data_IF_673341410868
#
_entry.id   IF_673341410868
#
_cell.length_a   1.000
_cell.length_b   1.000
_cell.length_c   1.000
_cell.angle_alpha   90.00
_cell.angle_beta   90.00
_cell.angle_gamma   90.00
#
_symmetry.space_group_name_H-M   'P 1'
#
loop_
_entity.id
_entity.type
_entity.pdbx_description
1 polymer ?
#
# COMPACT_ATOMS: atom_id res chain seq x y z
N UNK A 1 11.82 -10.40 35.67
CA UNK A 1 11.67 -9.46 34.92
C UNK A 1 11.39 -10.38 33.41
N UNK A 2 9.77 -10.74 33.38
CA UNK A 2 9.29 -11.12 31.79
C UNK A 2 9.79 -10.38 30.95
N UNK A 3 10.48 -10.66 29.98
CA UNK A 3 10.81 -9.78 29.13
C UNK A 3 9.78 -10.34 27.68
N UNK A 4 8.35 -8.95 27.51
CA UNK A 4 7.74 -9.07 26.74
C UNK A 4 8.27 -9.77 25.42
N UNK A 5 8.09 -11.14 24.99
CA UNK A 5 8.93 -11.24 23.57
C UNK A 5 7.68 -11.43 22.56
N UNK A 6 8.02 -9.77 22.12
CA UNK A 6 7.08 -9.23 20.60
C UNK A 6 7.60 -10.45 19.55
N UNK A 7 6.84 -11.16 19.43
CA UNK A 7 7.17 -11.92 18.67
C UNK A 7 6.71 -11.04 16.62
N UNK A 8 7.54 -10.67 15.77
CA UNK A 8 6.68 -10.39 14.39
C UNK A 8 5.61 -11.00 14.09
N UNK A 9 4.39 -10.03 14.13
CA UNK A 9 3.32 -10.55 13.66
C UNK A 9 3.38 -10.46 12.27
N UNK A 10 3.45 -11.42 11.59
CA UNK A 10 3.92 -11.87 10.02
C UNK A 10 2.84 -11.35 10.13
N UNK A 11 2.49 -10.18 8.95
CA UNK A 11 1.22 -10.21 8.28
C UNK A 11 0.46 -11.40 7.28
N UNK A 12 -0.53 -12.02 7.78
CA UNK A 12 -0.61 -13.08 6.67
C UNK A 12 -1.37 -12.76 5.26
N UNK A 13 -1.65 -11.26 5.28
CA UNK A 13 -1.56 -11.17 3.74
C UNK A 13 -0.98 -9.93 3.31
N UNK A 14 -0.88 -9.36 2.18
CA UNK A 14 0.25 -8.36 2.05
C UNK A 14 -0.11 -7.94 0.32
N UNK A 15 -1.00 -6.15 0.79
CA UNK A 15 -1.64 -5.75 -0.05
C UNK A 15 -1.05 -4.34 -0.79
N UNK A 16 -0.04 -4.79 -1.89
CA UNK A 16 0.43 -3.65 -2.18
C UNK A 16 -0.31 -2.70 -3.33
N UNK A 17 -0.55 -1.03 -3.02
CA UNK A 17 -0.83 -0.48 -3.81
C UNK A 17 -0.08 0.40 -4.71
N UNK A 18 0.05 0.58 -6.22
CA UNK A 18 0.69 1.73 -6.68
C UNK A 18 -0.83 3.15 -6.92
N UNK A 19 -0.06 4.24 -5.75
CA UNK A 19 -0.46 5.56 -6.02
C UNK A 19 0.11 6.35 -6.95
N UNK A 20 -0.33 7.26 -7.32
CA UNK A 20 0.60 8.35 -7.92
C UNK A 20 0.21 9.94 -7.21
N UNK A 21 -0.85 9.97 -6.29
CA UNK A 21 -1.68 10.65 -5.77
C UNK A 21 -2.91 11.60 -6.53
N UNK A 22 -3.24 11.07 -7.60
CA UNK A 22 -4.08 11.52 -8.35
C UNK A 22 -5.82 10.90 -7.78
N UNK A 23 -6.73 11.47 -7.89
CA UNK A 23 -7.84 11.24 -7.66
C UNK A 23 -8.38 9.97 -7.57
N UNK A 24 -8.14 9.23 -9.07
CA UNK A 24 -8.13 7.75 -9.52
C UNK A 24 -7.48 7.25 -8.62
N UNK A 25 -6.20 7.32 -8.50
CA UNK A 25 -5.53 6.16 -7.35
C UNK A 25 -6.20 6.48 -5.89
N UNK A 26 -6.38 7.69 -5.37
CA UNK A 26 -7.27 7.70 -4.48
C UNK A 26 -8.58 6.57 -3.73
N UNK A 27 -9.05 6.90 -5.20
CA UNK A 27 -10.12 5.94 -5.33
C UNK A 27 -10.09 4.41 -5.27
N UNK A 28 -8.74 4.09 -6.03
CA UNK A 28 -8.24 2.57 -5.95
C UNK A 28 -8.16 2.35 -5.03
N UNK A 29 -7.32 3.37 -3.44
CA UNK A 29 -6.92 2.68 -2.63
C UNK A 29 -7.89 2.88 -1.62
N UNK A 30 -8.83 3.90 -1.43
CA UNK A 30 -10.67 3.44 -0.66
C UNK A 30 -10.70 2.38 -0.81
N UNK A 31 -10.95 1.41 -2.43
CA UNK A 31 -11.57 0.22 -2.79
C UNK A 31 -10.63 -0.61 -1.62
N UNK A 32 -9.70 -0.86 -2.25
CA UNK A 32 -8.87 -1.94 -1.60
C UNK A 32 -8.92 -1.94 -0.16
N UNK A 33 -9.31 -0.93 0.84
CA UNK A 33 -9.69 -0.43 2.37
C UNK A 33 -10.81 -1.14 2.52
N UNK A 34 -11.95 -0.85 1.79
CA UNK A 34 -12.84 -1.35 2.02
C UNK A 34 -13.20 -2.97 1.99
N UNK A 35 -12.28 -3.45 0.72
CA UNK A 35 -12.42 -4.96 0.50
C UNK A 35 -11.80 -5.65 1.31
N UNK A 36 -10.34 -5.55 1.64
CA UNK A 36 -9.27 -6.18 2.10
C UNK A 36 -9.23 -5.90 3.79
N UNK A 37 -9.88 -4.42 4.66
CA UNK A 37 -9.82 -4.46 5.83
C UNK A 37 -11.26 -5.56 6.66
N UNK A 38 -11.99 -5.97 5.90
CA UNK A 38 -13.00 -7.18 6.36
C UNK A 38 -12.10 -8.38 6.83
N UNK A 39 -11.16 -8.92 6.07
CA UNK A 39 -10.30 -10.25 7.04
C UNK A 39 -10.20 -10.00 8.16
N UNK A 40 -10.19 -11.47 9.14
CA UNK A 40 -10.38 -11.75 9.93
C UNK A 40 -8.41 -11.28 10.50
N UNK A 41 -7.81 -12.01 9.26
CA UNK A 41 -6.24 -11.98 9.38
C UNK A 41 -5.70 -10.16 9.29
N UNK A 42 -4.62 -10.21 9.99
CA UNK A 42 -3.70 -9.03 9.85
C UNK A 42 -3.34 -8.96 8.11
N UNK A 43 -3.98 -7.96 7.41
CA UNK A 43 -3.31 -7.46 6.33
C UNK A 43 -2.64 -6.00 6.33
N UNK A 44 -1.40 -6.16 5.83
CA UNK A 44 -0.33 -4.96 5.39
C UNK A 44 -0.58 -4.31 4.43
N UNK A 45 -1.47 -3.16 4.29
CA UNK A 45 -0.64 -2.29 2.84
C UNK A 45 0.25 -1.99 2.86
N UNK A 46 0.85 -1.67 1.43
CA UNK A 46 1.91 -1.42 1.07
C UNK A 46 1.24 -0.05 -0.07
N UNK A 47 2.09 1.42 0.22
CA UNK A 47 1.51 2.20 -0.77
C UNK A 47 3.00 2.31 -1.73
N UNK A 48 2.66 2.11 -2.79
CA UNK A 48 4.01 2.32 -3.33
C UNK A 48 3.63 4.03 -4.51
N UNK A 49 4.41 4.73 -4.30
CA UNK A 49 4.17 5.95 -5.00
C UNK A 49 4.70 5.67 -6.18
N UNK A 50 4.45 5.68 -7.75
CA UNK A 50 5.23 5.64 -8.83
C UNK A 50 5.18 7.22 -9.40
N UNK A 51 6.67 7.30 -9.40
CA UNK A 51 6.74 8.53 -10.12
C UNK A 51 6.99 8.14 -11.42
N UNK A 52 6.98 8.90 -12.61
CA UNK A 52 6.44 8.58 -14.05
C UNK A 52 8.33 8.52 -14.62
N UNK A 53 8.79 8.10 -15.47
CA UNK A 53 10.24 8.08 -15.77
C UNK A 53 10.06 9.32 -16.50
N UNK A 54 11.10 10.39 -16.91
CA UNK A 54 10.51 11.51 -17.77
C UNK A 54 11.19 11.00 -18.86
N UNK A 55 9.89 11.00 -19.98
CA UNK A 55 9.85 10.26 -21.56
C UNK A 55 10.40 11.20 -22.59
N UNK A 56 9.88 12.29 -22.22
CA UNK A 56 10.56 13.66 -23.31
C UNK A 56 11.13 14.12 -22.68
N UNK A 57 11.97 15.22 -22.61
CA UNK A 57 12.48 16.39 -23.09
C UNK A 57 12.57 17.33 -23.97
N UNK A 58 11.31 18.72 -24.03
CA UNK A 58 11.01 19.26 -25.03
C UNK A 58 12.62 19.99 -25.97
N UNK A 59 12.81 19.41 -26.90
CA UNK A 59 13.64 19.93 -27.78
C UNK A 59 12.83 20.71 -28.21
N UNK A 60 13.56 22.37 -28.41
CA UNK A 60 13.11 23.51 -29.16
C UNK A 60 13.47 23.32 -30.71
#
# INVERSE_FOLDING_TARGET
MEKEQISPTTPSMVVAIAASGKKNSKLALKWALDNFSSSESKVLFKILHVRQKITVVPSL
#
